data_IF_198198042036
#
_entry.id   IF_198198042036
#
_cell.length_a   1.000
_cell.length_b   1.000
_cell.length_c   1.000
_cell.angle_alpha   90.00
_cell.angle_beta   90.00
_cell.angle_gamma   90.00
#
_symmetry.space_group_name_H-M   'P 1'
#
loop_
_entity.id
_entity.type
_entity.pdbx_description
1 polymer ?
#
# COMPACT_ATOMS: atom_id res chain seq x y z
N UNK A 1 -10.92 9.42 -13.42
CA UNK A 1 -10.46 9.91 -12.25
C UNK A 1 -9.09 9.67 -12.07
N UNK A 2 -8.63 10.23 -10.69
CA UNK A 2 -7.13 10.38 -10.42
C UNK A 2 -6.81 9.03 -10.52
N UNK A 3 -5.75 8.48 -10.57
CA UNK A 3 -5.15 7.25 -10.47
C UNK A 3 -3.66 7.56 -9.58
N UNK A 4 -4.16 7.25 -8.39
CA UNK A 4 -3.32 7.41 -7.30
C UNK A 4 -1.96 5.87 -7.23
N UNK A 5 -0.92 6.34 -7.44
CA UNK A 5 0.00 5.60 -7.55
C UNK A 5 0.46 5.38 -6.09
N UNK A 6 1.04 4.55 -5.27
CA UNK A 6 1.87 3.84 -4.39
C UNK A 6 2.58 3.29 -4.31
N UNK A 7 4.42 3.43 -3.95
CA UNK A 7 5.38 2.74 -4.38
C UNK A 7 5.55 1.67 -3.04
N UNK A 8 5.69 0.20 -2.99
CA UNK A 8 5.96 -0.52 -1.93
C UNK A 8 7.30 -0.09 -1.80
N UNK A 9 7.81 0.08 -0.73
CA UNK A 9 8.95 0.67 0.39
C UNK A 9 9.29 -0.61 1.29
N UNK A 10 8.97 -1.27 0.89
CA UNK A 10 8.93 -2.61 1.94
C UNK A 10 8.23 -2.58 3.06
N UNK A 11 8.36 -3.71 4.16
CA UNK A 11 8.10 -3.93 5.01
C UNK A 11 8.68 -4.69 6.00
N UNK A 12 8.72 -4.16 7.27
CA UNK A 12 9.12 -5.06 8.70
C UNK A 12 8.07 -5.76 8.92
N UNK A 13 8.59 -7.60 9.63
CA UNK A 13 7.42 -8.41 10.72
C UNK A 13 6.39 -7.73 11.48
N UNK A 14 6.74 -6.26 12.03
CA UNK A 14 5.67 -5.86 12.99
C UNK A 14 4.80 -5.57 11.97
N UNK A 15 4.95 -4.64 10.55
CA UNK A 15 4.05 -3.94 9.70
C UNK A 15 3.43 -4.92 9.23
N UNK A 16 3.94 -5.66 8.53
CA UNK A 16 3.15 -7.07 7.70
C UNK A 16 2.08 -7.62 8.77
N UNK A 17 2.04 -7.96 9.68
CA UNK A 17 1.65 -8.57 11.11
C UNK A 17 0.22 -7.35 11.63
N UNK A 18 0.52 -6.28 11.35
CA UNK A 18 -0.46 -4.95 11.98
C UNK A 18 -1.44 -4.90 11.11
N UNK A 19 -2.55 -4.83 12.12
CA UNK A 19 -4.08 -4.28 11.61
C UNK A 19 -4.71 -5.66 10.74
N UNK A 20 -4.35 -7.17 10.26
CA UNK A 20 -4.83 -7.71 9.73
C UNK A 20 -4.17 -7.58 8.02
N UNK A 21 -3.29 -6.78 8.05
CA UNK A 21 -2.95 -6.60 7.10
C UNK A 21 -2.54 -7.71 6.33
N UNK A 22 -2.68 -8.38 5.02
CA UNK A 22 -1.41 -9.63 4.54
C UNK A 22 -0.26 -9.17 4.40
N UNK A 23 0.97 -10.28 4.14
CA UNK A 23 2.25 -10.04 4.45
C UNK A 23 2.46 -9.72 2.77
N UNK A 24 3.34 -8.11 2.64
CA UNK A 24 3.43 -7.88 0.83
C UNK A 24 4.21 -8.74 0.50
N UNK A 25 5.81 -9.09 1.30
CA UNK A 25 6.64 -9.56 0.52
C UNK A 25 6.57 -10.77 -0.33
N UNK A 26 5.71 -11.78 -0.18
CA UNK A 26 5.65 -12.87 -1.46
C UNK A 26 4.52 -12.56 -2.15
N UNK A 27 4.14 -11.01 -2.56
CA UNK A 27 3.45 -10.72 -3.41
C UNK A 27 3.51 -9.39 -4.40
N UNK A 28 4.46 -8.61 -3.63
CA UNK A 28 4.87 -7.57 -4.35
C UNK A 28 6.42 -7.28 -4.14
N UNK A 29 7.11 -6.87 -4.95
CA UNK A 29 8.36 -6.52 -5.11
C UNK A 29 8.63 -4.90 -4.97
N UNK A 30 9.58 -4.79 -3.32
CA UNK A 30 10.35 -3.53 -3.00
C UNK A 30 10.66 -2.78 -4.07
N UNK A 31 9.59 -1.37 -3.90
CA UNK A 31 10.18 -0.30 -4.99
C UNK A 31 9.39 -0.24 -5.93
N UNK A 32 9.28 -1.24 -6.41
CA UNK A 32 7.73 -1.61 -7.45
C UNK A 32 6.64 -0.56 -7.01
N UNK A 33 5.96 -0.15 -7.89
CA UNK A 33 4.85 1.26 -8.36
C UNK A 33 3.42 0.20 -8.52
N UNK A 34 2.79 0.27 -7.75
CA UNK A 34 1.11 -0.06 -7.75
C UNK A 34 0.03 0.73 -7.82
N UNK A 35 -1.04 0.80 -8.44
CA UNK A 35 -2.43 1.39 -8.59
C UNK A 35 -3.23 0.96 -7.50
N UNK A 36 -3.40 2.56 -6.69
CA UNK A 36 -4.36 2.49 -6.04
C UNK A 36 -5.87 2.29 -6.24
N UNK A 37 -6.30 1.28 -6.13
CA UNK A 37 -7.81 1.16 -6.22
C UNK A 37 -8.42 1.60 -5.50
N UNK A 38 -8.37 1.53 -4.01
CA UNK A 38 -9.40 2.09 -2.65
C UNK A 38 -8.23 1.83 -1.40
N UNK A 39 -9.03 3.26 -0.50
CA UNK A 39 -8.13 2.62 0.71
C UNK A 39 -9.40 2.50 1.79
N UNK A 40 -8.95 2.05 2.59
CA UNK A 40 -9.81 1.98 3.81
C UNK A 40 -9.26 2.30 4.72
N UNK A 41 -10.03 3.32 5.97
CA UNK A 41 -9.90 4.20 6.73
C UNK A 41 -10.46 3.51 7.82
N UNK A 42 -9.56 2.69 8.78
CA UNK A 42 -10.01 2.04 9.99
C UNK A 42 -9.43 3.75 11.17
N UNK A 43 -10.38 3.53 12.17
CA UNK A 43 -9.76 4.49 13.39
C UNK A 43 -7.93 4.18 13.69
N UNK A 44 -7.44 2.96 13.43
CA UNK A 44 -6.44 2.70 14.11
C UNK A 44 -5.13 2.64 12.63
N UNK A 45 -5.52 2.17 11.73
CA UNK A 45 -5.09 1.72 10.55
C UNK A 45 -5.76 2.01 8.93
N UNK A 46 -5.00 2.14 8.12
CA UNK A 46 -5.55 2.11 6.78
C UNK A 46 -5.20 1.22 6.12
N UNK A 47 -6.06 0.55 5.45
CA UNK A 47 -5.63 -0.47 4.32
C UNK A 47 -5.69 -0.14 2.66
N UNK A 48 -4.70 -0.59 2.19
CA UNK A 48 -4.79 -0.12 0.82
C UNK A 48 -5.12 -1.18 -0.28
N UNK A 49 -6.04 -1.18 -1.23
CA UNK A 49 -6.14 -2.17 -1.85
C UNK A 49 -5.89 -1.52 -3.39
N UNK A 50 -5.06 -2.84 -4.30
CA UNK A 50 -4.10 -2.39 -5.43
C UNK A 50 -4.66 -3.00 -6.22
N UNK A 51 -4.41 -2.88 -7.51
CA UNK A 51 -4.94 -3.11 -8.82
C UNK A 51 -4.33 -4.85 -8.63
N UNK A 52 -5.24 -5.85 -9.31
CA UNK A 52 -4.67 -6.93 -9.25
C UNK A 52 -5.08 -7.63 -8.33
N UNK A 53 -4.90 -6.78 -7.04
CA UNK A 53 -5.04 -7.37 -5.36
C UNK A 53 -6.46 -7.14 -4.97
N UNK A 54 -7.38 -6.60 -5.41
CA UNK A 54 -8.21 -6.31 -4.81
C UNK A 54 -9.29 -7.20 -3.67
N UNK A 55 -8.61 -8.31 -3.38
CA UNK A 55 -9.31 -8.65 -2.30
C UNK A 55 -8.49 -9.36 -1.29
N UNK A 56 -6.97 -8.59 -1.40
CA UNK A 56 -5.84 -8.29 -0.50
C UNK A 56 -5.48 -7.35 -0.25
N UNK A 57 -5.93 -6.80 1.27
CA UNK A 57 -5.94 -5.89 2.12
C UNK A 57 -4.40 -5.60 2.30
N UNK A 58 -3.33 -4.63 2.34
CA UNK A 58 -2.20 -4.11 2.36
C UNK A 58 -2.09 -3.10 3.23
N UNK A 59 -1.06 -3.11 4.22
CA UNK A 59 -1.07 -1.72 5.63
C UNK A 59 -0.50 -0.48 5.05
N UNK A 60 -1.45 0.38 4.92
CA UNK A 60 -0.58 1.84 4.23
C UNK A 60 0.61 1.85 4.45
N UNK A 61 0.77 1.36 5.72
CA UNK A 61 2.53 2.07 6.21
C UNK A 61 3.65 1.29 5.49
N UNK A 62 3.08 0.38 4.64
CA UNK A 62 4.53 -0.64 3.96
C UNK A 62 4.56 0.19 2.13
N UNK A 63 3.64 1.42 2.26
CA UNK A 63 3.54 2.24 0.88
C UNK A 63 4.04 3.44 0.98
N UNK A 64 4.03 4.45 -0.18
CA UNK A 64 4.41 5.54 0.20
C UNK A 64 3.80 6.26 -1.45
N UNK A 65 2.75 6.89 -0.91
CA UNK A 65 1.91 8.15 -2.03
C UNK A 65 2.77 8.36 -2.67
N UNK A 66 2.59 8.42 -4.07
CA UNK A 66 3.52 9.18 -4.83
C UNK A 66 2.57 10.48 -5.76
N UNK A 67 2.65 11.57 -5.19
CA UNK A 67 1.89 12.67 -5.79
C UNK A 67 3.14 12.64 -7.20
N UNK A 68 2.69 13.33 -7.93
CA UNK A 68 2.48 13.51 -9.31
C UNK A 68 3.25 15.18 -9.25
N UNK A 69 2.84 15.73 -7.75
CA UNK A 69 4.04 16.95 -7.51
C UNK A 69 4.11 17.12 -6.14
N UNK A 70 5.40 17.47 -5.64
CA UNK A 70 6.02 18.50 -5.49
C UNK A 70 7.55 18.43 -5.30
N UNK A 71 7.88 19.04 -6.66
CA UNK A 71 9.54 19.74 -6.85
C UNK A 71 10.22 20.20 -5.53
N UNK A 72 11.50 19.48 -5.42
CA UNK A 72 12.72 20.48 -5.25
C UNK A 72 12.28 21.34 -3.25
#
# INVERSE_FOLDING_TARGET
MAEIKVRYKGCTDGQATMGRGMDPRPLLEEGEVYTLVSEHIHSWHTLYFLEGFLRTPFNSVCFEKIKESDDG
#
